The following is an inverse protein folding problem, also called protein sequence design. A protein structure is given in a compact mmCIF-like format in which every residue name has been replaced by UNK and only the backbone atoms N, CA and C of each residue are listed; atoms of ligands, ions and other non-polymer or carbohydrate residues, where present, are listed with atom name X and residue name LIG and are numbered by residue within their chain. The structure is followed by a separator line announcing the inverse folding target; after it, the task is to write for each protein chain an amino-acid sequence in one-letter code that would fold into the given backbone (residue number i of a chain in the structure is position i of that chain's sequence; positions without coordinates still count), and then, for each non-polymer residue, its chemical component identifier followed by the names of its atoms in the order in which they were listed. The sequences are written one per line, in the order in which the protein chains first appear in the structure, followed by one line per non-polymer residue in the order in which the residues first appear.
data_IF_782094048250
#
_entry.id   IF_782094048250
#
_cell.length_a   1.000
_cell.length_b   1.000
_cell.length_c   1.000
_cell.angle_alpha   90.00
_cell.angle_beta   90.00
_cell.angle_gamma   90.00
#
_symmetry.space_group_name_H-M   'P 1'
#
loop_
_entity.id
_entity.type
_entity.pdbx_description
1 polymer ?
#
# COMPACT_ATOMS: atom_id res chain seq x y z
N UNK A 1 42.24 26.81 6.73
CA UNK A 1 41.89 27.05 8.00
C UNK A 1 41.12 26.07 9.10
N UNK A 2 41.82 25.84 9.74
CA UNK A 2 41.41 25.27 11.23
C UNK A 2 40.27 25.93 11.40
N UNK A 3 39.21 25.42 11.43
CA UNK A 3 38.24 25.95 12.52
C UNK A 3 38.15 25.38 13.85
N UNK A 4 37.72 27.00 14.70
CA UNK A 4 37.68 26.54 15.91
C UNK A 4 36.85 26.44 16.41
N UNK A 5 36.64 25.06 16.99
CA UNK A 5 35.01 24.51 17.25
C UNK A 5 35.23 24.72 18.76
N UNK A 6 36.23 23.98 19.39
CA UNK A 6 36.32 24.12 20.68
C UNK A 6 36.80 25.63 21.21
N UNK A 7 36.20 26.22 22.45
CA UNK A 7 36.17 27.46 23.29
C UNK A 7 37.72 26.67 24.03
N UNK A 8 38.83 27.72 24.21
CA UNK A 8 39.46 28.05 25.04
C UNK A 8 39.45 27.22 26.57
N UNK A 9 38.02 27.45 27.11
CA UNK A 9 37.76 26.70 28.64
C UNK A 9 37.40 25.03 28.23
N UNK A 10 37.60 24.33 27.27
CA UNK A 10 36.93 23.08 26.79
C UNK A 10 38.18 22.40 26.79
N UNK A 11 39.24 23.21 25.93
CA UNK A 11 40.58 22.61 25.99
C UNK A 11 41.54 22.36 27.25
N UNK A 12 41.23 23.50 28.40
CA UNK A 12 41.71 23.38 29.64
C UNK A 12 41.32 22.55 30.37
N UNK A 13 40.12 21.79 30.45
CA UNK A 13 39.24 21.23 31.33
C UNK A 13 38.95 19.59 30.34
N UNK A 14 40.07 18.81 31.09
CA UNK A 14 40.20 17.46 30.68
C UNK A 14 38.58 17.00 30.72
N UNK A 15 37.98 17.29 31.93
CA UNK A 15 36.58 16.53 32.15
C UNK A 15 35.07 17.12 31.41
N UNK A 16 35.87 18.78 30.59
CA UNK A 16 34.29 19.40 29.87
C UNK A 16 34.66 18.55 28.07
N UNK A 17 36.05 18.57 28.24
CA UNK A 17 36.62 17.48 26.65
C UNK A 17 35.84 16.42 26.87
N UNK A 18 35.93 16.08 27.96
CA UNK A 18 35.16 14.27 28.07
C UNK A 18 33.60 14.25 28.01
N UNK A 19 33.34 14.80 28.36
CA UNK A 19 31.81 15.36 28.37
C UNK A 19 31.39 15.52 27.13
N UNK A 20 31.89 16.62 26.51
CA UNK A 20 31.81 17.19 25.32
C UNK A 20 31.29 16.10 24.14
N UNK A 21 32.63 15.34 23.79
CA UNK A 21 32.88 14.01 22.71
C UNK A 21 31.78 13.06 23.67
N UNK A 22 31.55 13.01 24.60
CA UNK A 22 30.31 11.67 24.74
C UNK A 22 29.30 12.16 24.38
N UNK A 23 28.89 13.66 24.61
CA UNK A 23 27.29 14.66 23.91
C UNK A 23 27.81 14.10 22.49
N UNK A 24 28.55 14.44 21.76
CA UNK A 24 28.70 14.18 20.76
C UNK A 24 28.20 12.69 19.81
N UNK A 25 29.55 11.74 20.85
CA UNK A 25 28.97 10.48 20.00
C UNK A 25 27.41 9.73 20.76
N UNK A 26 26.86 10.35 21.23
CA UNK A 26 25.74 11.03 21.97
C UNK A 26 24.60 10.76 20.65
N UNK A 27 24.86 11.93 20.26
CA UNK A 27 24.16 13.01 19.40
C UNK A 27 24.39 12.15 17.62
N UNK A 28 26.18 11.52 17.48
CA UNK A 28 25.99 10.18 16.39
C UNK A 28 25.14 9.11 16.09
N UNK A 29 24.98 8.51 17.64
CA UNK A 29 24.61 7.09 18.22
C UNK A 29 22.95 7.54 18.10
N UNK A 30 21.91 8.51 18.35
CA UNK A 30 20.86 8.33 17.57
C UNK A 30 20.37 8.06 15.96
N UNK A 31 19.56 7.14 16.19
CA UNK A 31 19.39 6.92 14.40
C UNK A 31 19.23 7.66 13.53
N UNK A 32 19.85 8.43 12.59
CA UNK A 32 19.09 9.33 11.89
C UNK A 32 18.06 9.12 10.77
N UNK A 33 16.46 9.54 11.81
CA UNK A 33 15.41 9.56 11.34
C UNK A 33 15.56 9.97 9.31
N UNK A 34 15.35 9.74 8.59
CA UNK A 34 15.45 9.46 7.32
C UNK A 34 13.50 10.55 6.94
N UNK A 35 13.95 11.67 6.80
CA UNK A 35 12.61 12.72 5.93
C UNK A 35 11.60 11.86 4.67
N UNK A 36 10.76 11.50 5.09
CA UNK A 36 9.71 10.16 3.81
C UNK A 36 8.97 11.30 2.76
N UNK A 37 9.29 11.38 1.82
CA UNK A 37 8.22 12.14 0.97
C UNK A 37 7.35 11.08 -0.01
N UNK A 38 6.54 10.97 0.58
CA UNK A 38 5.22 10.06 -0.13
C UNK A 38 4.74 10.99 -1.17
N UNK A 39 4.97 10.35 -2.68
CA UNK A 39 4.19 10.69 -3.85
C UNK A 39 3.39 9.61 -4.32
N UNK A 40 1.91 9.61 -4.67
CA UNK A 40 0.87 9.11 -5.09
C UNK A 40 1.14 9.12 -6.99
N UNK A 41 1.19 7.73 -7.19
CA UNK A 41 1.55 7.43 -8.91
C UNK A 41 0.21 7.59 -9.51
N UNK A 42 0.13 7.84 -11.08
CA UNK A 42 -0.84 7.84 -11.62
C UNK A 42 -1.90 9.25 -11.63
N UNK A 43 -1.44 9.85 -11.11
CA UNK A 43 -2.51 11.05 -11.16
C UNK A 43 -2.20 11.71 -12.80
N UNK A 44 -1.31 12.09 -13.06
CA UNK A 44 -1.28 12.69 -14.19
C UNK A 44 -1.73 11.58 -15.79
N UNK A 45 -1.17 10.20 -15.30
CA UNK A 45 -1.70 8.93 -16.35
C UNK A 45 -3.16 8.92 -16.04
N UNK A 46 -3.88 9.22 -14.68
CA UNK A 46 -4.95 8.58 -14.83
C UNK A 46 -5.93 10.41 -15.76
N UNK A 47 -5.69 11.57 -15.85
CA UNK A 47 -6.00 12.77 -16.45
C UNK A 47 -6.03 12.60 -17.96
N UNK A 48 -4.71 11.96 -18.17
CA UNK A 48 -4.61 11.34 -19.70
C UNK A 48 -5.06 10.72 -20.49
N UNK A 49 -5.84 9.61 -19.37
CA UNK A 49 -6.84 8.51 -20.04
C UNK A 49 -8.19 9.35 -20.50
N UNK A 50 -8.45 9.62 -19.06
CA UNK A 50 -9.38 10.08 -19.44
C UNK A 50 -9.89 11.42 -20.63
N UNK A 51 -9.13 12.10 -21.32
CA UNK A 51 -8.98 12.62 -21.83
C UNK A 51 -8.82 11.61 -23.47
N UNK A 52 -7.88 10.58 -23.60
CA UNK A 52 -8.12 9.63 -24.81
C UNK A 52 -9.39 8.80 -24.65
N UNK A 53 -9.72 8.41 -23.79
CA UNK A 53 -10.98 7.87 -23.41
C UNK A 53 -12.36 8.54 -24.14
N UNK A 54 -12.30 10.15 -23.53
CA UNK A 54 -13.53 10.96 -24.25
C UNK A 54 -13.09 11.44 -25.68
N UNK A 55 -12.01 11.28 -25.71
CA UNK A 55 -11.38 11.64 -27.60
C UNK A 55 -11.88 10.42 -28.50
N UNK A 56 -11.65 8.85 -28.15
CA UNK A 56 -12.09 7.45 -28.92
C UNK A 56 -13.32 7.62 -28.40
N UNK A 57 -14.43 7.99 -27.66
CA UNK A 57 -16.24 7.85 -27.57
C UNK A 57 -16.42 8.95 -28.32
N UNK A 58 -15.75 10.13 -28.73
CA UNK A 58 -16.10 10.97 -29.58
C UNK A 58 -16.41 10.79 -30.94
N UNK A 59 -15.18 10.40 -31.37
CA UNK A 59 -14.89 9.76 -32.56
C UNK A 59 -15.74 8.71 -32.95
N UNK A 60 -16.11 7.43 -32.03
CA UNK A 60 -17.27 6.77 -32.46
C UNK A 60 -18.47 7.09 -32.59
N UNK A 61 -18.91 7.80 -31.48
CA UNK A 61 -20.38 8.83 -31.10
C UNK A 61 -20.52 9.47 -32.66
N UNK A 62 -19.40 10.62 -33.38
CA UNK A 62 -19.66 11.62 -34.09
C UNK A 62 -19.64 10.57 -35.53
N UNK A 63 -18.66 9.56 -35.58
CA UNK A 63 -19.08 8.41 -36.71
C UNK A 63 -20.67 8.12 -36.81
N UNK A 64 -20.69 7.68 -35.64
CA UNK A 64 -22.08 6.65 -35.52
C UNK A 64 -23.79 8.03 -36.12
N UNK A 65 -22.99 9.16 -35.80
CA UNK A 65 -24.29 10.18 -35.86
C UNK A 65 -24.12 9.91 -37.44
N UNK A 66 -23.48 10.83 -38.09
CA UNK A 66 -22.99 11.08 -39.34
C UNK A 66 -23.40 9.34 -40.01
N UNK A 67 -23.31 7.89 -39.87
CA UNK A 67 -24.10 6.78 -40.63
C UNK A 67 -25.17 7.29 -40.15
N UNK A 68 -25.89 7.70 -39.26
CA UNK A 68 -27.63 7.59 -38.43
C UNK A 68 -28.37 8.82 -39.63
N UNK A 69 -27.44 9.86 -39.95
CA UNK A 69 -27.68 10.69 -40.73
C UNK A 69 -27.89 10.46 -42.12
N UNK A 70 -27.25 9.73 -42.60
CA UNK A 70 -26.90 8.63 -43.94
C UNK A 70 -27.93 8.09 -44.16
N UNK A 71 -27.99 7.33 -43.01
CA UNK A 71 -29.98 6.25 -43.45
C UNK A 71 -30.87 6.59 -43.15
N UNK A 72 -31.01 7.37 -42.31
CA UNK A 72 -32.58 7.87 -41.67
C UNK A 72 -33.02 9.09 -42.30
N UNK A 73 -32.33 9.77 -43.14
CA UNK A 73 -32.33 11.25 -43.97
C UNK A 73 -32.50 12.10 -43.12
N UNK A 74 -32.45 13.40 -43.78
CA UNK A 74 -32.50 14.47 -42.69
C UNK A 74 -34.00 15.12 -41.61
N UNK A 75 -33.13 15.42 -40.69
CA UNK A 75 -33.98 16.00 -39.42
C UNK A 75 -35.53 15.16 -39.37
N UNK A 76 -35.63 14.10 -39.29
CA UNK A 76 -36.98 13.48 -38.56
C UNK A 76 -37.33 12.99 -37.92
N UNK A 77 -38.13 12.92 -37.06
CA UNK A 77 -38.80 12.81 -35.56
C UNK A 77 -37.91 11.26 -35.17
N UNK A 78 -37.66 10.54 -35.88
CA UNK A 78 -36.49 9.27 -35.85
C UNK A 78 -34.96 9.41 -35.70
N UNK A 79 -34.75 10.03 -36.08
CA UNK A 79 -33.46 10.81 -36.36
C UNK A 79 -33.51 11.50 -35.11
N UNK A 80 -34.05 12.40 -34.17
CA UNK A 80 -33.80 12.99 -33.17
C UNK A 80 -33.76 11.64 -32.08
N UNK A 81 -34.65 11.17 -32.21
CA UNK A 81 -34.84 9.33 -31.59
C UNK A 81 -33.72 8.96 -31.20
N UNK A 82 -33.46 8.58 -32.52
CA UNK A 82 -32.01 7.78 -32.92
C UNK A 82 -30.45 8.69 -31.96
N UNK A 83 -30.53 10.06 -32.40
CA UNK A 83 -29.82 11.15 -31.88
C UNK A 83 -29.43 11.15 -30.56
N UNK A 84 -30.72 10.94 -29.49
CA UNK A 84 -30.95 11.26 -28.22
C UNK A 84 -30.23 10.02 -27.90
N UNK A 85 -30.61 8.86 -28.19
CA UNK A 85 -30.31 7.32 -27.39
C UNK A 85 -28.29 7.30 -27.73
N UNK A 86 -28.02 7.81 -28.79
CA UNK A 86 -26.55 7.80 -29.25
C UNK A 86 -25.66 8.85 -27.94
N UNK A 87 -26.24 9.58 -27.83
CA UNK A 87 -25.93 10.79 -26.99
C UNK A 87 -25.77 10.14 -25.40
N UNK A 88 -27.25 9.08 -25.21
CA UNK A 88 -27.61 8.97 -23.88
C UNK A 88 -26.23 7.17 -23.40
N UNK A 89 -26.02 6.72 -24.91
CA UNK A 89 -24.91 5.63 -24.77
C UNK A 89 -23.79 5.95 -24.50
N UNK A 90 -23.37 7.35 -25.38
CA UNK A 90 -21.87 7.88 -25.25
C UNK A 90 -21.20 8.40 -23.51
N UNK A 91 -22.51 8.48 -22.84
CA UNK A 91 -21.68 8.94 -20.98
C UNK A 91 -21.61 7.35 -20.77
N UNK A 92 -22.61 6.47 -20.98
CA UNK A 92 -22.05 5.05 -20.23
C UNK A 92 -20.99 4.37 -20.79
N UNK A 93 -20.52 4.66 -22.34
CA UNK A 93 -19.36 3.92 -22.84
C UNK A 93 -18.34 4.66 -22.78
N UNK A 94 -18.09 6.04 -22.13
CA UNK A 94 -17.25 6.54 -21.94
C UNK A 94 -16.31 6.40 -20.39
N UNK A 95 -17.37 6.26 -19.55
CA UNK A 95 -16.88 5.92 -18.04
C UNK A 95 -16.86 4.34 -17.74
N UNK A 96 -16.81 3.48 -19.00
CA UNK A 96 -16.91 2.40 -18.64
C UNK A 96 -15.12 1.86 -20.08
N UNK A 97 -15.24 2.75 -20.64
CA UNK A 97 -13.83 2.54 -21.71
C UNK A 97 -12.96 3.19 -20.62
N UNK A 98 -13.40 4.22 -19.82
CA UNK A 98 -12.41 5.12 -19.03
C UNK A 98 -11.82 4.19 -17.72
N UNK A 99 -12.63 3.54 -17.46
CA UNK A 99 -12.74 2.11 -16.11
C UNK A 99 -11.75 1.14 -16.77
N UNK A 100 -11.90 0.73 -17.94
CA UNK A 100 -11.10 -0.21 -18.39
C UNK A 100 -10.26 -0.14 -18.49
N UNK A 101 -9.82 0.62 -19.45
CA UNK A 101 -8.05 1.63 -19.89
C UNK A 101 -7.59 1.43 -18.74
N UNK A 102 -7.80 2.28 -17.50
CA UNK A 102 -7.71 2.79 -15.65
C UNK A 102 -7.18 1.32 -15.89
N UNK A 103 -7.96 -0.03 -15.86
CA UNK A 103 -7.92 -0.67 -14.97
C UNK A 103 -6.26 -1.60 -15.54
N UNK A 104 -6.35 -1.80 -17.15
CA UNK A 104 -5.55 -1.94 -17.75
C UNK A 104 -4.01 -1.73 -17.60
N UNK A 105 -4.02 -0.28 -17.69
CA UNK A 105 -2.89 0.94 -17.62
C UNK A 105 -1.90 0.50 -16.00
N UNK A 106 -3.21 0.34 -14.89
CA UNK A 106 -2.30 0.28 -13.78
C UNK A 106 -2.36 -1.00 -13.22
N UNK A 107 -2.32 -1.60 -13.70
CA UNK A 107 -2.47 -3.35 -13.21
C UNK A 107 -0.89 -3.66 -13.51
N UNK A 108 -0.24 -3.82 -11.98
CA UNK A 108 1.20 -4.23 -11.55
C UNK A 108 1.99 -3.37 -11.82
N UNK A 109 1.85 -1.80 -11.58
CA UNK A 109 2.37 -0.61 -11.51
C UNK A 109 2.48 0.04 -9.93
N UNK A 110 3.46 0.24 -9.69
CA UNK A 110 3.64 1.35 -8.34
C UNK A 110 2.70 2.07 -8.40
N UNK A 111 1.73 1.85 -7.03
CA UNK A 111 1.17 3.03 -6.44
C UNK A 111 1.81 4.49 -6.31
N UNK A 112 2.71 3.95 -5.02
CA UNK A 112 3.59 5.19 -4.56
C UNK A 112 4.93 5.36 -4.75
N UNK A 113 5.45 6.34 -4.44
CA UNK A 113 6.85 6.40 -4.77
C UNK A 113 7.09 7.35 -3.38
N UNK A 114 8.28 6.60 -2.84
CA UNK A 114 8.76 7.69 -1.66
C UNK A 114 10.06 7.70 -1.70
N UNK A 115 10.54 9.06 -1.23
CA UNK A 115 11.66 9.54 -1.34
C UNK A 115 12.55 9.45 -0.08
N UNK A 116 13.58 9.17 0.04
CA UNK A 116 14.12 9.49 1.78
C UNK A 116 15.29 10.63 1.55
N UNK A 117 15.20 11.31 2.44
CA UNK A 117 15.41 12.68 2.60
C UNK A 117 16.91 12.77 4.01
N UNK A 118 17.79 13.02 3.74
CA UNK A 118 18.66 13.42 4.57
C UNK A 118 18.18 14.52 5.86
N UNK A 119 18.12 14.36 6.89
CA UNK A 119 17.60 15.70 7.21
C UNK A 119 18.65 17.06 7.53
N UNK A 120 19.95 16.49 7.42
CA UNK A 120 21.24 17.00 7.87
C UNK A 120 21.29 17.67 6.41
N UNK A 121 21.86 16.90 5.39
CA UNK A 121 22.10 16.93 4.53
C UNK A 121 21.24 17.95 3.21
N UNK A 122 19.84 17.52 3.90
CA UNK A 122 18.60 17.78 2.85
C UNK A 122 18.83 17.02 1.30
N UNK A 123 19.55 16.14 1.40
CA UNK A 123 20.16 15.44 -0.07
C UNK A 123 19.16 14.25 0.11
N UNK A 124 18.64 13.51 -1.51
CA UNK A 124 17.61 12.71 -1.13
C UNK A 124 19.01 11.26 -1.54
N UNK A 125 18.53 10.65 -0.47
CA UNK A 125 19.63 9.31 0.18
C UNK A 125 19.01 8.23 -0.32
N UNK A 126 17.57 8.09 -0.75
CA UNK A 126 16.98 6.59 -1.50
C UNK A 126 15.73 6.69 -1.78
N UNK A 127 15.61 5.81 -2.48
CA UNK A 127 13.86 5.84 -2.94
C UNK A 127 13.35 4.36 -2.97
N UNK A 128 11.86 4.68 -2.69
CA UNK A 128 11.25 3.45 -2.04
C UNK A 128 10.02 3.49 -2.99
N UNK A 129 9.77 2.09 -3.95
CA UNK A 129 7.99 2.45 -5.01
C UNK A 129 7.76 0.89 -3.83
N UNK A 130 6.34 1.18 -4.05
CA UNK A 130 5.04 0.78 -3.18
C UNK A 130 4.38 -0.12 -4.16
N UNK A 131 3.62 -1.03 -4.16
CA UNK A 131 2.45 -1.87 -4.71
C UNK A 131 1.54 -2.69 -3.55
N UNK A 132 0.32 -2.28 -4.05
CA UNK A 132 -0.42 -2.79 -3.32
C UNK A 132 -1.69 -3.57 -3.96
N UNK A 133 -2.11 -4.69 -5.02
CA UNK A 133 -2.83 -5.38 -5.49
C UNK A 133 -3.41 -6.69 -4.74
N UNK A 134 -4.44 -6.81 -5.15
CA UNK A 134 -5.25 -7.99 -5.15
C UNK A 134 -5.09 -9.20 -5.76
N UNK A 135 -4.91 -10.36 -5.22
CA UNK A 135 -3.91 -11.20 -5.46
C UNK A 135 -4.66 -13.01 -5.85
N UNK A 136 -4.87 -13.89 -6.55
CA UNK A 136 -4.71 -15.26 -6.80
C UNK A 136 -3.84 -15.80 -5.37
N UNK A 137 -3.97 -16.89 -4.76
CA UNK A 137 -3.09 -17.64 -4.33
C UNK A 137 -1.97 -18.21 -5.06
N UNK A 138 -2.88 -18.44 -6.33
CA UNK A 138 -2.25 -19.20 -7.25
C UNK A 138 -1.55 -18.58 -8.62
N UNK A 139 -1.57 -17.14 -8.31
CA UNK A 139 -0.64 -15.98 -8.72
C UNK A 139 0.57 -15.81 -8.18
N UNK A 140 0.78 -16.30 -6.67
CA UNK A 140 1.79 -16.28 -5.94
C UNK A 140 3.01 -17.39 -5.97
N UNK A 141 4.49 -16.94 -5.68
CA UNK A 141 5.17 -17.88 -6.02
C UNK A 141 5.02 -18.93 -4.95
N UNK A 142 5.25 -20.11 -5.52
CA UNK A 142 5.03 -21.45 -4.37
C UNK A 142 5.61 -21.32 -3.22
N UNK A 143 6.44 -21.07 -3.10
CA UNK A 143 6.87 -21.36 -1.90
C UNK A 143 6.50 -20.32 -0.97
N UNK A 144 5.74 -19.37 -1.23
CA UNK A 144 4.07 -18.68 -0.02
C UNK A 144 3.34 -19.21 -0.32
N UNK A 145 2.92 -20.23 -1.59
CA UNK A 145 1.66 -21.29 -1.43
C UNK A 145 1.68 -21.89 -0.50
N UNK A 146 3.03 -23.16 0.01
CA UNK A 146 3.14 -24.02 0.54
C UNK A 146 3.52 -23.38 2.16
N UNK A 147 4.14 -22.12 2.20
CA UNK A 147 3.90 -21.53 3.72
C UNK A 147 2.07 -20.97 4.14
N UNK A 148 1.45 -20.64 2.78
CA UNK A 148 0.59 -20.60 3.32
C UNK A 148 -0.64 -22.29 3.82
N UNK A 149 -0.07 -23.54 3.54
CA UNK A 149 -0.39 -24.38 3.48
C UNK A 149 -1.95 -24.79 4.49
N UNK A 150 -3.16 -24.87 3.87
CA UNK A 150 -4.45 -24.63 4.12
C UNK A 150 -4.58 -26.38 5.17
N UNK A 151 -4.44 -25.78 6.28
CA UNK A 151 -5.09 -26.94 7.32
C UNK A 151 -7.10 -26.63 7.48
N UNK A 152 -7.20 -25.71 6.72
CA UNK A 152 -9.10 -25.42 6.53
C UNK A 152 -9.21 -24.67 5.56
N UNK A 153 -10.10 -25.29 4.60
CA UNK A 153 -10.36 -25.14 3.02
C UNK A 153 -11.25 -23.49 3.90
N UNK A 154 -10.95 -22.47 3.95
CA UNK A 154 -11.50 -21.01 4.08
C UNK A 154 -12.04 -20.49 2.41
N UNK A 155 -13.16 -21.13 2.29
CA UNK A 155 -13.80 -20.73 0.67
C UNK A 155 -13.91 -19.55 -0.02
N UNK A 156 -13.24 -18.19 0.34
CA UNK A 156 -13.51 -16.86 0.43
C UNK A 156 -12.12 -16.15 1.10
N UNK A 157 -10.93 -16.37 0.54
CA UNK A 157 -9.99 -15.81 1.13
C UNK A 157 -9.76 -14.75 -0.36
N UNK A 158 -9.52 -13.38 0.42
CA UNK A 158 -8.99 -12.47 -0.42
C UNK A 158 -7.70 -12.13 -0.14
N UNK A 159 -6.68 -12.17 -1.04
CA UNK A 159 -5.64 -11.91 -0.61
C UNK A 159 -4.36 -10.56 -1.09
N UNK A 160 -4.21 -9.98 -0.16
CA UNK A 160 -4.07 -8.43 -0.34
C UNK A 160 -2.73 -8.18 -0.16
N UNK A 161 -1.97 -8.13 -1.53
CA UNK A 161 -0.37 -8.55 -1.79
C UNK A 161 0.09 -7.00 -1.59
N UNK A 162 0.98 -6.80 -0.82
CA UNK A 162 1.72 -5.39 -0.56
C UNK A 162 3.00 -6.19 -0.89
N UNK A 163 3.68 -4.91 -1.99
CA UNK A 163 5.36 -5.55 -2.31
C UNK A 163 6.21 -3.89 -1.78
N UNK A 164 7.04 -3.61 -1.55
CA UNK A 164 7.94 -2.87 -1.49
C UNK A 164 9.35 -2.89 -2.40
N UNK A 165 10.08 -2.19 -2.86
CA UNK A 165 11.32 -2.18 -3.33
C UNK A 165 11.87 -0.76 -2.88
N UNK A 166 12.94 -0.80 -2.04
CA UNK A 166 13.87 -0.16 -1.49
C UNK A 166 14.92 -0.10 -2.26
N UNK A 167 15.34 1.04 -2.37
CA UNK A 167 16.77 1.64 -3.13
C UNK A 167 18.01 2.69 -2.69
N UNK A 168 19.03 2.33 -1.92
CA UNK A 168 19.71 3.53 -1.51
C UNK A 168 20.75 3.95 -1.98
N UNK A 169 21.23 5.22 -1.80
CA UNK A 169 22.67 5.15 -2.42
C UNK A 169 23.43 5.56 -1.38
N UNK A 170 24.74 4.38 -1.27
CA UNK A 170 25.58 4.09 -0.40
C UNK A 170 26.50 5.23 0.01
N UNK A 171 26.46 6.06 -1.04
CA UNK A 171 27.65 7.05 -0.98
C UNK A 171 27.15 8.56 -0.79
N UNK A 172 26.13 8.29 -0.11
CA UNK A 172 25.19 9.83 0.59
C UNK A 172 24.72 9.22 1.17
N UNK A 173 25.13 8.13 2.36
CA UNK A 173 25.09 7.80 3.67
C UNK A 173 26.18 8.94 4.30
N UNK A 174 26.09 9.10 5.75
CA UNK A 174 27.06 9.15 6.57
C UNK A 174 27.81 8.29 6.84
N UNK A 175 28.87 8.27 6.86
CA UNK A 175 29.87 7.49 7.14
C UNK A 175 29.86 7.08 8.07
N UNK A 176 29.47 5.42 9.06
CA UNK A 176 29.53 4.88 10.52
C UNK A 176 28.20 3.99 10.26
N UNK A 177 27.41 4.47 9.36
CA UNK A 177 25.79 2.85 9.04
C UNK A 177 25.95 2.03 8.49
N UNK A 178 25.95 0.81 9.13
CA UNK A 178 25.87 -0.16 8.26
C UNK A 178 24.69 -0.99 7.48
N UNK A 179 23.28 -0.84 8.33
CA UNK A 179 21.96 -1.09 7.96
C UNK A 179 20.96 0.39 8.25
N UNK A 180 19.95 -0.40 7.20
CA UNK A 180 18.89 0.78 7.09
C UNK A 180 17.35 -0.01 7.96
N UNK A 181 17.22 0.82 9.12
CA UNK A 181 15.87 0.31 9.69
C UNK A 181 14.72 0.26 9.09
N UNK A 182 13.81 -0.53 8.43
CA UNK A 182 12.57 0.07 8.21
C UNK A 182 11.36 -0.20 9.22
N UNK A 183 10.38 0.65 9.30
CA UNK A 183 9.04 0.01 9.69
C UNK A 183 8.06 0.48 9.87
N UNK A 184 6.89 -0.07 9.17
CA UNK A 184 5.60 -0.82 8.71
C UNK A 184 4.72 -0.53 9.33
N UNK A 185 3.68 0.59 9.51
CA UNK A 185 2.94 0.67 10.38
C UNK A 185 1.28 0.24 9.59
N UNK A 186 0.94 -0.75 8.88
CA UNK A 186 -0.60 -1.02 8.84
C UNK A 186 -1.79 -0.88 9.98
N UNK A 187 -2.84 0.35 9.66
CA UNK A 187 -3.84 0.19 10.14
C UNK A 187 -4.58 -1.08 9.74
N UNK A 188 -5.46 -1.55 10.55
CA UNK A 188 -6.72 -2.92 10.05
C UNK A 188 -7.66 -2.10 9.91
N UNK A 189 -8.11 -0.80 10.72
CA UNK A 189 -9.37 0.03 11.01
C UNK A 189 -10.36 -0.63 9.79
N UNK A 190 -9.58 0.30 8.22
CA UNK A 190 -10.31 0.14 7.14
C UNK A 190 -11.00 -1.11 6.94
N UNK A 191 -10.09 -2.29 6.97
CA UNK A 191 -10.16 -3.46 6.81
C UNK A 191 -11.85 -4.07 7.65
N UNK A 192 -11.58 -3.60 8.76
CA UNK A 192 -12.16 -4.32 10.05
C UNK A 192 -13.85 -3.81 9.83
N UNK A 193 -13.89 -2.55 9.24
CA UNK A 193 -15.01 -2.17 9.01
C UNK A 193 -16.11 -2.56 7.90
N UNK A 194 -15.44 -3.40 6.87
CA UNK A 194 -15.75 -3.84 5.92
C UNK A 194 -16.16 -5.23 6.53
N UNK A 195 -15.83 -6.14 7.98
CA UNK A 195 -15.70 -7.40 8.38
C UNK A 195 -17.51 -7.55 8.95
N UNK A 196 -17.84 -8.66 8.33
CA UNK A 196 -19.47 -8.96 9.22
C UNK A 196 -19.33 -8.75 10.73
N UNK A 197 -20.60 -8.06 10.92
CA UNK A 197 -21.13 -7.50 12.43
C UNK A 197 -21.94 -8.76 13.23
N UNK A 198 -22.09 -10.12 12.58
CA UNK A 198 -22.78 -11.45 13.68
C UNK A 198 -22.02 -11.48 14.99
N UNK A 199 -22.93 -11.00 15.90
CA UNK A 199 -22.45 -11.54 17.47
C UNK A 199 -23.67 -12.68 17.54
N UNK A 200 -22.86 -13.99 18.39
CA UNK A 200 -23.81 -14.97 18.45
C UNK A 200 -23.98 -14.89 20.37
N UNK A 201 -25.04 -15.71 20.55
CA UNK A 201 -25.35 -15.49 21.39
C UNK A 201 -24.94 -16.81 22.20
N UNK A 202 -24.34 -16.58 23.33
CA UNK A 202 -24.30 -18.30 24.12
C UNK A 202 -24.46 -17.93 25.38
N UNK A 203 -25.89 -19.11 25.87
CA UNK A 203 -26.20 -19.41 27.08
C UNK A 203 -25.24 -20.16 27.99
N UNK A 204 -24.73 -19.69 29.04
CA UNK A 204 -24.21 -20.31 30.30
C UNK A 204 -25.18 -21.15 31.05
N UNK A 205 -25.35 -22.08 31.92
CA UNK A 205 -26.10 -22.06 33.01
C UNK A 205 -24.92 -21.93 33.84
N UNK A 206 -25.54 -21.29 34.82
CA UNK A 206 -24.59 -20.69 36.16
C UNK A 206 -25.33 -20.50 37.50
N UNK A 207 -25.18 -21.32 38.64
CA UNK A 207 -26.44 -21.61 39.66
C UNK A 207 -27.27 -21.47 39.30
N UNK A 208 -28.26 -22.28 38.73
CA UNK A 208 -29.72 -22.36 37.84
C UNK A 208 -30.18 -21.35 37.48
N UNK A 209 -29.33 -20.22 37.22
CA UNK A 209 -29.61 -19.09 36.07
C UNK A 209 -28.90 -19.05 35.09
N UNK A 210 -29.67 -19.04 33.70
CA UNK A 210 -29.36 -18.68 32.45
C UNK A 210 -28.45 -17.52 32.34
N UNK A 211 -27.30 -17.16 32.45
CA UNK A 211 -26.57 -15.94 31.73
C UNK A 211 -26.80 -15.68 30.39
N UNK A 212 -26.80 -14.72 29.84
CA UNK A 212 -26.86 -14.53 28.52
C UNK A 212 -25.39 -13.78 27.81
N UNK A 213 -24.60 -14.24 27.14
CA UNK A 213 -23.09 -13.47 26.93
C UNK A 213 -23.70 -13.59 25.21
N UNK A 214 -23.14 -12.01 24.71
CA UNK A 214 -22.54 -12.07 23.32
C UNK A 214 -21.04 -12.22 23.14
N UNK A 215 -21.07 -12.92 22.18
CA UNK A 215 -20.25 -13.38 21.63
C UNK A 215 -19.20 -12.73 20.09
N UNK A 216 -18.54 -11.69 20.36
CA UNK A 216 -18.06 -11.40 18.72
C UNK A 216 -17.73 -12.71 17.91
N UNK A 217 -18.31 -12.20 16.72
CA UNK A 217 -17.11 -13.35 15.72
C UNK A 217 -15.87 -12.81 15.62
N UNK A 218 -14.80 -13.91 15.22
CA UNK A 218 -13.67 -13.64 15.11
C UNK A 218 -13.09 -13.48 13.76
N UNK A 219 -12.28 -12.87 13.33
CA UNK A 219 -11.91 -13.62 11.94
C UNK A 219 -10.71 -13.57 12.13
N UNK A 220 -9.93 -14.21 11.31
CA UNK A 220 -8.60 -14.40 11.21
C UNK A 220 -7.76 -13.88 9.53
N UNK A 221 -6.77 -13.18 10.20
CA UNK A 221 -5.95 -12.92 8.76
C UNK A 221 -4.38 -13.73 8.86
N UNK A 222 -4.15 -13.56 8.09
CA UNK A 222 -2.79 -14.66 7.62
C UNK A 222 -1.78 -13.60 7.27
N UNK A 223 -1.05 -13.51 7.84
CA UNK A 223 0.08 -12.33 7.21
C UNK A 223 1.54 -13.09 7.05
N UNK A 224 1.57 -12.69 5.79
CA UNK A 224 3.18 -13.75 5.37
C UNK A 224 4.35 -12.60 4.74
N UNK A 225 5.57 -12.46 5.56
CA UNK A 225 6.23 -11.87 5.02
C UNK A 225 7.63 -11.92 4.66
N UNK A 226 7.75 -11.76 3.56
CA UNK A 226 9.33 -12.25 2.41
C UNK A 226 9.86 -10.63 2.60
N UNK A 227 11.05 -11.20 3.39
CA UNK A 227 12.50 -10.06 3.53
C UNK A 227 13.25 -10.87 2.51
N UNK A 228 13.71 -9.97 1.34
CA UNK A 228 15.00 -10.22 0.39
C UNK A 228 15.96 -9.23 0.12
N UNK A 229 17.26 -9.24 0.95
CA UNK A 229 17.97 -8.22 1.48
C UNK A 229 19.35 -7.90 -0.08
N UNK A 230 19.01 -9.43 -0.94
CA UNK A 230 19.61 -9.32 -2.24
C UNK A 230 21.19 -9.84 -1.83
N UNK A 231 21.65 -9.97 -0.99
CA UNK A 231 22.69 -10.73 -0.29
C UNK A 231 22.75 -12.05 0.16
N UNK A 232 21.31 -12.55 0.39
CA UNK A 232 21.15 -13.79 1.17
C UNK A 232 19.87 -14.06 0.96
N UNK A 233 19.73 -15.44 0.99
CA UNK A 233 18.66 -16.48 1.24
C UNK A 233 17.28 -15.84 1.27
N UNK A 234 16.19 -15.52 0.76
CA UNK A 234 14.98 -15.05 1.08
C UNK A 234 14.48 -15.38 2.57
N UNK A 235 14.06 -14.51 3.32
CA UNK A 235 13.53 -15.28 4.81
C UNK A 235 11.94 -14.73 4.77
N UNK A 236 11.39 -16.34 4.93
CA UNK A 236 9.83 -15.55 5.05
C UNK A 236 9.54 -15.63 6.70
N UNK A 237 8.52 -15.42 7.32
CA UNK A 237 7.73 -14.92 8.33
C UNK A 237 5.94 -15.43 8.16
N UNK A 238 5.53 -16.05 9.43
CA UNK A 238 4.02 -16.10 9.08
C UNK A 238 3.66 -15.75 10.57
N UNK A 239 2.31 -15.05 10.55
CA UNK A 239 1.64 -14.88 11.53
C UNK A 239 0.39 -15.02 11.17
N UNK A 240 -0.27 -15.35 12.37
CA UNK A 240 -1.46 -15.71 12.46
C UNK A 240 -2.25 -14.61 13.28
N UNK A 241 -3.15 -13.50 12.48
CA UNK A 241 -3.52 -12.60 13.87
C UNK A 241 -5.00 -12.72 13.85
N UNK A 242 -5.35 -12.97 14.92
CA UNK A 242 -6.93 -12.93 15.56
C UNK A 242 -6.90 -11.98 15.96
N UNK A 243 -8.67 -11.31 15.24
CA UNK A 243 -9.32 -10.20 15.88
C UNK A 243 -10.58 -9.83 15.74
N UNK A 244 -11.15 -8.60 16.52
CA UNK A 244 -12.61 -8.78 16.16
C UNK A 244 -12.82 -7.21 15.91
N UNK A 245 -14.23 -7.29 15.82
CA UNK A 245 -14.58 -5.16 15.36
C UNK A 245 -13.76 -4.23 15.91
N UNK A 246 -13.47 -4.51 16.80
CA UNK A 246 -12.64 -3.64 18.31
C UNK A 246 -11.23 -3.73 18.34
N UNK A 247 -10.88 -4.62 18.44
CA UNK A 247 -8.94 -4.69 18.93
C UNK A 247 -8.52 -6.29 18.09
N UNK A 248 -7.27 -6.47 18.22
CA UNK A 248 -6.62 -7.57 18.00
C UNK A 248 -7.04 -8.33 19.30
N UNK A 249 -7.05 -9.62 18.74
CA UNK A 249 -7.27 -10.44 20.63
C UNK A 249 -5.90 -11.42 20.68
N UNK A 250 -5.59 -12.02 19.34
CA UNK A 250 -3.90 -12.19 19.59
C UNK A 250 -3.27 -12.43 18.25
N UNK A 251 -1.27 -12.61 18.82
CA UNK A 251 -0.88 -12.40 17.07
C UNK A 251 0.18 -13.63 17.72
N UNK A 252 0.07 -14.14 17.04
CA UNK A 252 1.14 -15.85 17.25
C UNK A 252 1.93 -15.89 15.58
N UNK A 253 2.93 -16.07 16.40
CA UNK A 253 4.09 -16.28 15.38
C UNK A 253 4.24 -17.89 14.85
N UNK A 254 3.91 -18.70 13.52
CA UNK A 254 3.69 -19.79 13.10
C UNK A 254 5.43 -20.15 12.50
N UNK A 255 6.36 -20.98 13.04
CA UNK A 255 7.41 -21.50 12.92
C UNK A 255 7.34 -22.18 11.65
N UNK A 256 7.98 -22.18 10.70
CA UNK A 256 8.44 -22.48 9.37
C UNK A 256 9.25 -23.69 9.42
N UNK A 257 8.18 -24.94 9.17
CA UNK A 257 9.30 -26.03 9.09
C UNK A 257 9.67 -26.24 7.50
#
# INVERSE_FOLDING_TARGET
KLNKYNSPRVVEDVTRLSNKMRLLRRLIEHPIVLREQTISMGNNIKRAIKGIATGLVMVVVTSTVILARDYLGEISASFIIAMSFIYALREIFKDDLRDAMWRWIRKGKPKWRKKYIDPTTKKVVGKKLEWLDYKTLSSLPDKIQQIRKKRVVQREEQILHYHEKTEMATSLFLSGYEQTRETLNISLRPIIRLMDKSSNRVYRLNEGQVTKESVEKRHLLNVIVKEDNHTDAPVYYRWKVVLNRSKIVSIEKIELN
#
